data_IF_250173998404
#
_entry.id   IF_250173998404
#
_cell.length_a   1.000
_cell.length_b   1.000
_cell.length_c   1.000
_cell.angle_alpha   90.00
_cell.angle_beta   90.00
_cell.angle_gamma   90.00
#
_symmetry.space_group_name_H-M   'P 1'
#
loop_
_entity.id
_entity.type
_entity.pdbx_description
1 polymer ?
#
# COMPACT_ATOMS: atom_id res chain seq x y z
N UNK A 1 3.53 13.19 4.54
CA UNK A 1 2.20 14.00 4.11
C UNK A 1 1.43 13.26 3.38
N UNK A 2 0.12 13.66 4.05
CA UNK A 2 -0.62 12.94 3.10
C UNK A 2 -1.43 13.98 1.62
N UNK A 3 -1.54 13.41 0.68
CA UNK A 3 -2.14 13.90 -0.48
C UNK A 3 -3.18 13.62 -1.25
N UNK A 4 -3.67 14.73 -1.23
CA UNK A 4 -5.50 14.53 -1.87
C UNK A 4 -5.30 13.97 -3.69
N UNK A 5 -6.11 12.61 -3.18
CA UNK A 5 -7.00 12.08 -4.48
C UNK A 5 -6.99 12.76 -5.70
N UNK A 6 -6.17 12.44 -6.93
CA UNK A 6 -6.33 12.76 -7.88
C UNK A 6 -6.62 11.84 -8.93
N UNK A 7 -6.13 10.58 -8.70
CA UNK A 7 -6.75 9.05 -9.49
C UNK A 7 -8.05 8.66 -9.43
N UNK A 8 -8.66 8.10 -10.54
CA UNK A 8 -10.30 7.65 -10.74
C UNK A 8 -10.82 6.64 -10.48
N UNK A 9 -9.39 6.01 -9.92
CA UNK A 9 -9.74 4.10 -9.40
C UNK A 9 -10.75 4.10 -8.63
N UNK A 10 -10.56 4.76 -7.25
CA UNK A 10 -11.77 4.97 -6.14
C UNK A 10 -12.33 5.73 -5.66
N UNK A 11 -13.80 6.04 -6.41
CA UNK A 11 -14.15 7.45 -5.92
C UNK A 11 -14.20 7.78 -4.44
N UNK A 12 -14.11 6.59 -3.41
CA UNK A 12 -14.49 6.65 -2.23
C UNK A 12 -13.36 7.47 -1.82
N UNK A 13 -12.21 7.56 -2.27
CA UNK A 13 -10.72 7.87 -1.89
C UNK A 13 -10.54 9.00 -1.77
N UNK A 14 -10.35 9.70 -0.83
CA UNK A 14 -10.19 11.37 -0.55
C UNK A 14 -9.00 11.56 -0.44
N UNK A 15 -8.03 11.11 -0.23
CA UNK A 15 -6.52 10.89 0.18
C UNK A 15 -5.60 9.99 0.05
N UNK A 16 -4.29 10.31 -0.51
CA UNK A 16 -2.91 8.90 -0.58
C UNK A 16 -2.41 9.22 0.25
N UNK A 17 -1.48 7.99 1.09
CA UNK A 17 -0.72 8.09 1.73
C UNK A 17 0.53 7.09 1.63
N UNK A 18 2.16 7.55 1.38
CA UNK A 18 2.50 6.50 0.91
C UNK A 18 3.81 6.41 2.36
N UNK A 19 3.95 5.39 3.63
CA UNK A 19 5.08 5.67 4.14
C UNK A 19 6.15 4.97 3.99
N UNK A 20 5.88 3.78 3.14
CA UNK A 20 7.24 2.97 2.76
C UNK A 20 6.87 3.44 0.96
N UNK A 21 7.94 3.57 0.73
CA UNK A 21 8.60 4.30 -0.54
C UNK A 21 9.83 3.24 -1.34
N UNK A 22 9.79 3.12 -2.63
CA UNK A 22 10.47 2.59 -3.33
C UNK A 22 10.42 1.26 -4.39
N UNK A 23 11.48 0.12 -5.31
CA UNK A 23 11.05 -0.52 -5.98
C UNK A 23 9.66 -1.71 -5.38
N UNK A 24 8.78 -2.18 -5.51
CA UNK A 24 8.27 -3.54 -5.22
C UNK A 24 8.79 -4.55 -5.98
N UNK A 25 9.03 -5.71 -5.06
CA UNK A 25 9.55 -7.02 -5.55
C UNK A 25 8.60 -8.08 -6.59
N UNK A 26 7.55 -7.64 -6.87
CA UNK A 26 6.52 -8.17 -7.51
C UNK A 26 7.30 -7.91 -9.19
N UNK A 27 7.97 -6.91 -9.44
CA UNK A 27 8.13 -6.05 -10.24
C UNK A 27 7.63 -6.46 -11.89
N UNK A 28 6.06 -6.43 -11.86
CA UNK A 28 4.98 -6.45 -12.86
C UNK A 28 5.68 -5.24 -13.82
N UNK A 29 5.66 -5.58 -15.19
CA UNK A 29 6.08 -5.00 -16.06
C UNK A 29 5.04 -3.54 -16.30
N UNK A 30 3.69 -3.89 -16.45
CA UNK A 30 2.74 -3.33 -16.37
C UNK A 30 2.48 -2.01 -14.92
N UNK A 31 3.52 -2.08 -13.82
CA UNK A 31 3.71 -1.08 -13.11
C UNK A 31 3.46 0.53 -12.99
N UNK A 32 2.64 0.87 -12.98
CA UNK A 32 2.55 2.45 -12.88
C UNK A 32 3.74 3.49 -12.42
N UNK A 33 4.38 2.93 -11.57
CA UNK A 33 5.25 3.48 -10.74
C UNK A 33 6.65 3.31 -11.57
N UNK A 34 6.69 2.71 -12.62
CA UNK A 34 7.43 2.86 -13.66
C UNK A 34 7.65 3.41 -14.61
N UNK A 35 6.43 4.30 -14.95
CA UNK A 35 5.99 5.14 -15.97
C UNK A 35 6.59 6.75 -14.92
N UNK A 36 5.90 6.84 -13.43
CA UNK A 36 5.89 7.85 -12.87
C UNK A 36 7.50 8.21 -12.35
N UNK A 37 8.17 7.43 -12.18
CA UNK A 37 9.47 7.08 -11.66
C UNK A 37 10.12 6.16 -12.59
N UNK A 38 11.39 6.89 -13.22
CA UNK A 38 12.77 5.99 -13.70
C UNK A 38 13.60 5.47 -13.10
N UNK A 39 14.17 5.96 -11.31
CA UNK A 39 14.66 5.22 -10.95
C UNK A 39 14.16 4.95 -9.18
N UNK A 40 13.57 4.02 -9.15
CA UNK A 40 13.09 3.51 -7.84
C UNK A 40 14.10 2.91 -7.29
N UNK A 41 14.31 3.28 -6.12
CA UNK A 41 15.16 3.06 -4.97
C UNK A 41 14.67 1.30 -4.56
N UNK A 42 15.94 0.61 -3.49
CA UNK A 42 15.31 -0.35 -2.58
C UNK A 42 14.26 0.12 -1.39
N UNK A 43 13.04 -0.76 -1.37
CA UNK A 43 12.15 -0.25 -0.69
C UNK A 43 12.95 -0.08 0.68
N UNK A 44 11.75 1.26 1.43
CA UNK A 44 12.46 2.05 2.70
C UNK A 44 11.37 2.72 3.51
N UNK A 45 11.27 2.77 4.80
CA UNK A 45 10.32 3.23 5.48
C UNK A 45 10.62 5.03 5.70
N UNK A 46 9.72 5.30 4.79
CA UNK A 46 10.14 7.07 5.03
C UNK A 46 9.61 7.83 6.49
N UNK A 47 10.44 7.62 7.62
CA UNK A 47 10.70 8.05 9.26
C UNK A 47 9.66 9.13 9.12
N UNK A 48 9.80 10.66 7.95
CA UNK A 48 8.83 11.80 8.13
C UNK A 48 7.47 11.78 7.66
N UNK A 49 6.98 10.69 7.36
CA UNK A 49 5.47 10.00 7.08
C UNK A 49 5.12 9.82 8.60
N UNK A 50 5.96 9.53 9.56
CA UNK A 50 5.11 8.90 10.85
C UNK A 50 5.34 9.80 11.59
N UNK A 51 5.73 11.16 11.29
CA UNK A 51 5.62 12.08 12.18
C UNK A 51 4.68 13.18 11.66
N UNK A 52 3.78 13.03 10.96
CA UNK A 52 2.81 13.98 10.63
C UNK A 52 1.77 13.06 10.85
N UNK A 53 0.71 14.25 11.59
CA UNK A 53 -0.94 14.06 12.01
C UNK A 53 -1.46 13.44 10.97
N UNK A 54 -2.11 12.44 10.81
CA UNK A 54 -3.53 12.02 9.40
C UNK A 54 -4.46 12.50 10.16
N UNK A 55 -4.64 13.68 9.64
CA UNK A 55 -6.35 14.25 9.71
C UNK A 55 -7.10 13.60 9.76
N UNK A 56 -8.03 13.91 10.09
CA UNK A 56 -9.22 13.04 10.90
C UNK A 56 -10.54 12.66 9.39
N UNK A 57 -11.58 11.89 9.61
CA UNK A 57 -12.25 12.03 8.78
C UNK A 57 -12.59 11.56 6.95
N UNK A 58 -11.08 11.34 6.95
CA UNK A 58 -10.28 10.89 5.63
C UNK A 58 -11.04 9.64 5.09
N UNK A 59 -10.85 9.02 4.08
CA UNK A 59 -10.69 7.77 3.24
C UNK A 59 -9.37 7.49 2.88
N UNK A 60 -8.30 6.85 2.96
CA UNK A 60 -6.80 7.29 2.61
C UNK A 60 -6.36 6.08 2.54
N UNK A 61 -5.82 5.91 0.66
CA UNK A 61 -5.40 4.84 0.20
C UNK A 61 -4.05 4.65 0.87
N UNK A 62 -3.54 3.90 1.79
CA UNK A 62 -2.41 3.58 2.12
C UNK A 62 -1.23 2.32 1.19
N UNK A 63 -0.25 2.64 1.09
CA UNK A 63 0.36 2.30 -0.24
C UNK A 63 0.44 2.29 -1.61
N UNK A 64 -0.53 3.36 -2.26
CA UNK A 64 -0.50 3.50 -4.02
C UNK A 64 0.62 3.07 -4.33
N UNK A 65 2.28 3.87 -4.14
CA UNK A 65 3.42 3.32 -4.93
C UNK A 65 4.45 2.32 -4.66
N UNK A 66 3.96 1.08 -3.46
CA UNK A 66 3.98 0.31 -3.45
C UNK A 66 3.28 -0.77 -2.76
N UNK A 67 3.44 -2.31 -3.36
CA UNK A 67 2.38 -3.10 -2.34
C UNK A 67 3.57 -3.47 -0.90
N UNK A 68 2.97 -2.60 0.06
CA UNK A 68 3.36 -3.12 1.28
C UNK A 68 3.09 -4.10 1.88
N UNK A 69 2.51 -5.29 1.40
CA UNK A 69 2.20 -6.20 2.06
C UNK A 69 3.62 -7.77 0.60
N UNK A 70 4.07 -7.36 -0.12
CA UNK A 70 5.13 -7.77 -0.71
C UNK A 70 6.21 -8.56 -0.12
N UNK A 71 6.63 -9.16 0.12
CA UNK A 71 7.34 -10.51 0.83
C UNK A 71 8.81 -9.69 1.14
N UNK A 72 9.31 -8.79 0.77
CA UNK A 72 10.20 -8.29 0.90
C UNK A 72 10.34 -6.87 2.27
N UNK A 73 9.39 -6.76 2.18
CA UNK A 73 8.88 -5.58 3.19
C UNK A 73 8.98 -6.10 4.80
N UNK A 74 9.77 -5.93 5.19
CA UNK A 74 9.86 -6.35 6.78
C UNK A 74 8.21 -6.04 7.48
N UNK A 75 8.24 -7.42 8.11
CA UNK A 75 6.91 -7.25 8.99
C UNK A 75 6.73 -5.77 9.84
N UNK A 76 7.53 -5.71 10.83
CA UNK A 76 8.15 -4.44 11.67
C UNK A 76 7.79 -2.88 10.95
N UNK A 77 7.72 -3.22 9.80
CA UNK A 77 7.13 -1.70 8.91
C UNK A 77 5.67 -1.80 8.89
N UNK A 78 5.08 -2.55 8.72
CA UNK A 78 3.67 -3.03 8.27
C UNK A 78 3.12 -2.13 9.71
N UNK A 79 3.75 -3.47 10.78
CA UNK A 79 2.94 -3.06 11.88
C UNK A 79 2.90 -1.68 12.79
N UNK A 80 4.41 -1.14 11.73
CA UNK A 80 4.13 0.63 12.39
C UNK A 80 3.05 1.23 11.54
N UNK A 81 2.68 1.22 10.10
CA UNK A 81 2.01 2.05 9.18
C UNK A 81 0.59 1.55 10.10
N UNK A 82 0.24 0.23 10.68
CA UNK A 82 -1.22 -0.31 11.08
C UNK A 82 -1.15 0.87 12.33
N UNK A 83 -0.62 0.33 13.20
CA UNK A 83 -0.23 1.87 13.99
C UNK A 83 -0.47 2.86 13.97
N UNK A 84 0.24 3.23 13.42
CA UNK A 84 -0.24 4.78 12.89
C UNK A 84 -1.41 5.23 12.50
N UNK A 85 -1.97 4.17 11.63
CA UNK A 85 -3.23 4.46 10.96
C UNK A 85 -4.26 4.20 12.15
N UNK A 86 -4.07 3.48 13.01
CA UNK A 86 -5.01 3.37 14.30
C UNK A 86 -5.19 4.43 15.16
N UNK A 87 -4.28 5.46 15.14
CA UNK A 87 -4.40 6.34 16.20
C UNK A 87 -5.28 8.21 15.77
N UNK A 88 -6.05 7.21 14.96
CA UNK A 88 -7.22 8.56 13.97
C UNK A 88 -7.85 8.15 13.38
N UNK A 89 -9.30 9.28 13.90
CA UNK A 89 -10.36 8.51 13.22
C UNK A 89 -10.80 8.74 12.25
N UNK A 90 -9.57 8.16 10.89
CA UNK A 90 -10.03 7.78 8.99
C UNK A 90 -9.91 6.16 8.71
N UNK A 91 -10.37 6.40 7.85
CA UNK A 91 -11.21 5.01 7.00
C UNK A 91 -9.90 4.73 6.15
N UNK A 92 -9.30 3.40 5.80
CA UNK A 92 -8.25 2.91 5.02
C UNK A 92 -8.69 2.29 4.11
N UNK A 93 -7.66 2.23 3.18
CA UNK A 93 -8.16 1.50 1.72
C UNK A 93 -6.59 0.69 1.83
N UNK A 94 -6.58 -0.98 1.87
CA UNK A 94 -5.11 -1.49 1.83
C UNK A 94 -5.38 -2.45 0.78
N UNK A 95 -4.75 -2.08 -0.20
CA UNK A 95 -4.71 -3.10 -1.74
C UNK A 95 -3.28 -3.80 -1.96
N UNK A 96 -3.35 -5.26 -2.02
CA UNK A 96 -2.10 -5.83 -2.16
C UNK A 96 -2.27 -6.88 -3.36
N UNK A 97 -1.18 -7.35 -3.91
CA UNK A 97 -1.05 -8.47 -4.57
C UNK A 97 -1.03 -9.89 -3.90
N UNK A 98 -0.52 -9.50 -2.65
CA UNK A 98 -0.29 -11.17 -1.66
C UNK A 98 -1.39 -10.77 -0.10
N UNK A 99 -2.42 -11.53 -0.61
CA UNK A 99 -3.44 -11.49 0.42
C UNK A 99 -3.40 -11.90 1.54
N UNK A 100 -2.54 -13.84 1.08
CA UNK A 100 -2.10 -14.46 2.21
C UNK A 100 -1.28 -13.51 3.77
N UNK A 101 -0.49 -12.61 3.38
CA UNK A 101 0.40 -11.67 4.26
C UNK A 101 -0.49 -10.25 4.93
N UNK A 102 -1.61 -10.03 4.37
CA UNK A 102 -2.58 -9.19 4.97
C UNK A 102 -3.43 -9.90 6.22
N UNK A 103 -3.51 -11.55 5.90
CA UNK A 103 -3.76 -12.48 6.82
C UNK A 103 -3.43 -12.82 8.11
N UNK A 104 -1.91 -12.78 7.96
CA UNK A 104 -0.90 -12.62 9.52
C UNK A 104 -1.39 -11.16 10.26
N UNK A 105 -1.71 -10.03 10.06
CA UNK A 105 -2.01 -8.79 10.65
C UNK A 105 -3.64 -8.94 10.80
N UNK A 106 -4.47 -9.38 10.01
CA UNK A 106 -5.89 -8.97 10.04
C UNK A 106 -6.12 -8.81 11.55
N UNK A 107 -5.74 -9.47 12.68
CA UNK A 107 -6.51 -9.15 14.28
C UNK A 107 -5.87 -7.60 14.41
N UNK A 108 -5.39 -6.92 13.90
CA UNK A 108 -5.36 -5.64 14.00
C UNK A 108 -6.31 -4.35 14.05
N UNK A 109 -6.48 -3.60 15.15
CA UNK A 109 -7.69 -2.91 15.12
C UNK A 109 -8.16 -1.42 13.74
N UNK A 110 -7.28 -1.19 13.52
CA UNK A 110 -7.56 -0.93 12.33
C UNK A 110 -8.01 -1.86 11.12
N UNK A 111 -7.98 -2.45 10.91
CA UNK A 111 -9.21 -3.67 10.15
C UNK A 111 -10.94 -3.27 10.22
N UNK A 112 -11.42 -2.82 11.55
CA UNK A 112 -12.37 -3.11 11.80
C UNK A 112 -13.33 -1.53 11.07
N UNK A 113 -12.07 -0.59 10.82
CA UNK A 113 -12.47 0.92 9.94
C UNK A 113 -12.00 0.46 9.08
N UNK A 114 -11.20 -0.47 8.29
CA UNK A 114 -10.91 -0.25 7.16
C UNK A 114 -11.51 -1.18 6.01
N UNK A 115 -11.04 -0.80 4.64
CA UNK A 115 -11.72 -1.46 3.38
C UNK A 115 -10.21 -2.46 2.90
N UNK A 116 -10.38 -3.72 2.67
CA UNK A 116 -9.14 -4.58 2.39
C UNK A 116 -9.66 -5.30 0.90
N UNK A 117 -9.05 -5.10 -0.05
CA UNK A 117 -8.34 -5.49 -1.32
C UNK A 117 -7.43 -6.29 -1.67
N UNK A 118 -8.07 -7.48 -2.86
CA UNK A 118 -6.79 -7.65 -3.23
C UNK A 118 -7.07 -7.61 -4.68
N UNK A 119 -5.44 -7.21 -5.66
CA UNK A 119 -5.91 -7.15 -6.64
C UNK A 119 -5.48 -8.55 -7.50
N UNK A 120 -6.49 -8.86 -8.37
CA UNK A 120 -6.57 -9.71 -8.97
C UNK A 120 -6.23 -9.58 -10.96
N UNK A 121 -5.56 -11.24 -11.20
CA UNK A 121 -4.68 -10.82 -12.29
C UNK A 121 -5.86 -12.54 -12.94
N UNK A 122 -5.07 -12.36 -14.92
CA UNK A 122 -6.03 -13.83 -15.43
C UNK A 122 -5.55 -15.11 -14.84
N UNK A 123 -6.04 -15.87 -14.90
CA UNK A 123 -5.21 -17.46 -14.57
C UNK A 123 -4.84 -18.00 -15.26
N UNK A 124 -3.27 -17.08 -16.27
CA UNK A 124 -2.67 -17.31 -16.98
C UNK A 124 -1.27 -16.92 -16.35
N UNK A 125 -0.19 -17.71 -15.94
CA UNK A 125 0.83 -16.98 -15.69
C UNK A 125 1.80 -16.44 -16.93
N UNK A 126 1.81 -14.80 -16.81
CA UNK A 126 3.00 -14.42 -18.05
C UNK A 126 4.51 -14.37 -17.37
N UNK A 127 5.29 -14.89 -17.30
CA UNK A 127 6.65 -14.63 -16.52
C UNK A 127 7.08 -13.17 -16.59
N UNK A 128 7.06 -12.77 -17.83
CA UNK A 128 7.53 -11.44 -18.71
C UNK A 128 6.86 -10.37 -18.32
N UNK A 129 5.51 -10.56 -17.89
CA UNK A 129 4.49 -9.61 -17.78
C UNK A 129 4.54 -9.40 -16.03
N UNK A 130 3.91 -10.07 -15.54
CA UNK A 130 3.72 -10.83 -14.01
C UNK A 130 5.25 -10.40 -12.97
N UNK A 131 6.13 -10.96 -13.78
CA UNK A 131 7.55 -11.56 -12.82
C UNK A 131 7.04 -12.27 -11.93
N UNK A 132 7.39 -11.67 -10.52
CA UNK A 132 7.42 -12.33 -9.12
C UNK A 132 5.96 -11.86 -8.58
N UNK A 133 4.83 -11.26 -9.17
CA UNK A 133 3.77 -11.23 -7.97
C UNK A 133 3.58 -12.75 -7.92
N UNK A 134 3.01 -13.10 -6.66
CA UNK A 134 2.14 -14.14 -6.31
C UNK A 134 0.72 -14.36 -7.08
#
# INVERSE_FOLDING_TARGET
MIKESKGNMYEFVTHTWNPIKGKCSHGCTYCYMKKMCSRLNTPRLDAAELTCYLECLNFIFVGSSIDMWAEDIPSHWIQMVLDYCDRSANKYLFQSKNPSRILDFIAHPVFHHSVVCTTIETNRFYPEIMRNSP
#
